data_IF_583853377799
#
_entry.id   IF_583853377799
#
_cell.length_a   1.000
_cell.length_b   1.000
_cell.length_c   1.000
_cell.angle_alpha   90.00
_cell.angle_beta   90.00
_cell.angle_gamma   90.00
#
_symmetry.space_group_name_H-M   'P 1'
#
loop_
_entity.id
_entity.type
_entity.pdbx_description
1 polymer ?
#
# COMPACT_ATOMS: atom_id res chain seq x y z
N UNK A 1 -4.98 16.14 10.28
CA UNK A 1 -6.03 15.54 9.15
C UNK A 1 -6.35 14.35 9.96
N UNK A 2 -8.23 14.12 10.28
CA UNK A 2 -8.73 12.92 10.34
C UNK A 2 -9.05 12.45 9.72
N UNK A 3 -8.06 11.14 9.58
CA UNK A 3 -8.58 9.96 8.61
C UNK A 3 -10.07 9.49 8.73
N UNK A 4 -10.59 8.96 8.16
CA UNK A 4 -11.40 8.30 7.71
C UNK A 4 -11.29 6.63 7.98
N UNK A 5 -12.05 5.67 7.75
CA UNK A 5 -12.04 4.64 7.51
C UNK A 5 -11.82 4.06 6.08
N UNK A 6 -10.62 3.15 5.71
CA UNK A 6 -10.52 3.02 4.21
C UNK A 6 -12.08 2.62 3.56
N UNK A 7 -11.86 3.19 2.31
CA UNK A 7 -13.17 3.00 1.94
C UNK A 7 -13.56 1.37 1.04
N UNK A 8 -14.42 1.18 0.15
CA UNK A 8 -15.03 0.03 -0.26
C UNK A 8 -14.36 -0.03 -1.77
N UNK A 9 -14.45 0.75 -2.15
CA UNK A 9 -13.43 1.21 -3.71
C UNK A 9 -12.46 2.19 -3.32
N UNK A 10 -11.35 1.59 -4.58
CA UNK A 10 -10.23 1.82 -4.45
C UNK A 10 -9.96 2.23 -5.82
N UNK A 11 -10.52 2.51 -6.87
CA UNK A 11 -10.43 3.07 -8.34
C UNK A 11 -10.34 4.39 -7.86
N UNK A 12 -10.44 5.72 -7.10
CA UNK A 12 -10.07 6.82 -7.01
C UNK A 12 -8.93 7.08 -6.96
N UNK A 13 -8.18 6.16 -5.91
CA UNK A 13 -6.50 5.75 -5.36
C UNK A 13 -5.89 5.22 -6.17
N UNK A 14 -6.12 4.25 -6.75
CA UNK A 14 -5.67 3.84 -7.91
C UNK A 14 -5.14 4.93 -9.30
N UNK A 15 -6.11 5.65 -9.54
CA UNK A 15 -5.95 7.33 -10.85
C UNK A 15 -5.57 8.00 -9.87
N UNK A 16 -5.07 8.15 -8.73
CA UNK A 16 -4.51 9.22 -7.95
C UNK A 16 -3.01 8.80 -8.27
N UNK A 17 -2.58 7.64 -7.67
CA UNK A 17 -1.28 6.76 -8.47
C UNK A 17 -0.56 7.24 -9.56
N UNK A 18 -1.64 6.85 -10.52
CA UNK A 18 -1.70 6.64 -11.92
C UNK A 18 -1.05 8.18 -12.33
N UNK A 19 -2.08 8.94 -11.95
CA UNK A 19 -1.60 10.51 -12.16
C UNK A 19 -0.94 10.95 -12.05
N UNK A 20 0.14 10.42 -10.84
CA UNK A 20 0.87 10.95 -9.69
C UNK A 20 2.37 9.99 -10.02
N UNK A 21 2.35 9.15 -11.25
CA UNK A 21 3.42 8.09 -11.14
C UNK A 21 4.78 8.55 -10.84
N UNK A 22 4.92 9.61 -11.32
CA UNK A 22 6.25 10.37 -11.25
C UNK A 22 7.19 10.25 -9.89
N UNK A 23 5.92 10.21 -8.87
CA UNK A 23 6.39 10.44 -7.26
C UNK A 23 6.50 9.09 -6.63
N UNK A 24 5.92 8.51 -7.64
CA UNK A 24 5.99 6.45 -6.88
C UNK A 24 7.00 5.43 -7.79
N UNK A 25 8.06 5.14 -7.11
CA UNK A 25 9.35 4.36 -7.60
C UNK A 25 8.95 2.75 -7.39
N UNK A 26 8.91 1.91 -8.31
CA UNK A 26 9.13 0.46 -8.03
C UNK A 26 9.71 0.09 -6.54
N UNK A 27 9.26 -0.47 -6.42
CA UNK A 27 10.22 -1.28 -4.96
C UNK A 27 10.75 -2.89 -5.42
N UNK A 28 11.98 -3.07 -4.30
CA UNK A 28 12.05 -4.72 -4.46
C UNK A 28 10.49 -5.97 -3.92
N UNK A 29 10.54 -6.55 -5.23
CA UNK A 29 9.37 -7.50 -4.91
C UNK A 29 9.78 -8.50 -3.70
N UNK A 30 8.63 -8.71 -3.58
CA UNK A 30 8.44 -9.73 -2.03
C UNK A 30 9.99 -10.93 -2.26
N UNK A 31 10.31 -11.15 -1.32
CA UNK A 31 10.78 -12.90 -1.29
C UNK A 31 10.72 -14.28 -1.91
N UNK A 32 11.05 -14.86 -2.40
CA UNK A 32 10.72 -15.97 -3.03
C UNK A 32 10.07 -16.41 -1.88
N UNK A 33 9.11 -17.12 -2.81
CA UNK A 33 7.79 -17.70 -1.46
C UNK A 33 6.98 -16.84 -0.63
N UNK A 34 7.09 -15.61 -0.49
CA UNK A 34 6.28 -14.85 -0.05
C UNK A 34 5.02 -14.00 -0.79
N UNK A 35 4.07 -14.19 -0.43
CA UNK A 35 2.78 -13.79 -0.61
C UNK A 35 2.11 -13.03 -0.21
N UNK A 36 1.52 -11.79 -0.67
CA UNK A 36 0.67 -11.25 0.27
C UNK A 36 -0.84 -11.32 0.05
N UNK A 37 -1.59 -11.45 0.82
CA UNK A 37 -3.36 -11.62 0.60
C UNK A 37 -3.84 -10.71 1.63
N UNK A 38 -5.11 -10.09 0.81
CA UNK A 38 -6.07 -9.05 1.64
C UNK A 38 -6.65 -10.27 2.77
N UNK A 39 -7.10 -9.49 4.12
CA UNK A 39 -7.46 -10.49 5.07
C UNK A 39 -6.60 -11.09 5.86
N UNK A 40 -5.26 -11.25 5.61
CA UNK A 40 -4.11 -12.02 6.40
C UNK A 40 -3.16 -11.06 6.76
N UNK A 41 -2.46 -11.52 7.93
CA UNK A 41 -1.05 -10.61 8.62
C UNK A 41 -0.31 -10.50 7.55
N UNK A 42 0.70 -9.51 6.83
CA UNK A 42 1.64 -9.48 6.66
C UNK A 42 2.66 -10.86 7.40
N UNK A 43 3.39 -11.69 6.19
CA UNK A 43 4.41 -12.91 5.98
C UNK A 43 4.59 -12.53 7.33
N UNK A 44 5.60 -13.40 8.63
CA UNK A 44 7.10 -13.38 9.25
C UNK A 44 7.79 -12.84 8.79
N UNK A 45 8.88 -11.59 9.08
CA UNK A 45 9.93 -11.46 8.67
C UNK A 45 9.43 -10.40 7.51
N UNK A 46 8.27 -9.97 6.76
CA UNK A 46 8.14 -9.20 5.34
C UNK A 46 7.26 -7.98 5.82
N UNK A 47 7.55 -6.77 5.74
CA UNK A 47 6.45 -5.93 5.77
C UNK A 47 6.68 -5.02 5.04
N UNK A 48 6.44 -4.97 3.66
CA UNK A 48 7.21 -4.31 2.51
C UNK A 48 7.89 -2.83 2.88
N UNK A 49 7.82 -2.39 1.47
CA UNK A 49 9.21 -0.70 1.77
C UNK A 49 7.93 0.08 2.03
N UNK A 50 8.40 1.35 2.52
CA UNK A 50 7.97 2.27 3.30
C UNK A 50 7.65 3.32 1.75
N UNK A 51 6.90 4.15 1.67
CA UNK A 51 6.65 5.29 0.83
C UNK A 51 7.69 6.35 1.35
N UNK A 52 8.01 7.28 0.38
CA UNK A 52 8.20 8.57 0.87
C UNK A 52 7.46 9.32 1.44
N UNK A 53 7.58 10.56 1.69
CA UNK A 53 6.82 11.79 1.65
C UNK A 53 5.83 12.15 0.82
N UNK A 54 6.46 12.39 -0.56
CA UNK A 54 6.20 12.77 -2.11
C UNK A 54 4.65 11.64 -2.10
N UNK A 55 5.13 10.49 -2.21
CA UNK A 55 4.82 9.34 -3.11
C UNK A 55 2.82 9.54 -1.53
N UNK A 56 3.27 9.85 -0.52
CA UNK A 56 2.29 9.75 0.55
C UNK A 56 1.64 10.66 0.69
N UNK A 57 1.78 12.19 0.42
CA UNK A 57 1.80 13.27 0.30
C UNK A 57 0.44 13.63 -1.08
N UNK A 58 0.27 12.13 -1.90
CA UNK A 58 -1.38 12.15 -2.80
C UNK A 58 -2.20 10.76 -2.54
N UNK A 59 -1.41 10.45 -1.16
CA UNK A 59 -2.75 8.91 -0.85
C UNK A 59 -3.05 9.42 0.07
N UNK A 60 -4.36 8.96 0.09
CA UNK A 60 -5.73 9.38 1.66
C UNK A 60 -5.06 9.08 2.56
N UNK A 61 -4.92 9.40 3.79
CA UNK A 61 -4.47 8.97 5.20
C UNK A 61 -6.17 8.49 5.83
N UNK A 62 -5.64 6.88 5.76
CA UNK A 62 -6.97 6.60 7.15
C UNK A 62 -6.09 6.00 8.03
N UNK A 63 -7.00 6.40 9.54
CA UNK A 63 -6.80 6.36 10.49
C UNK A 63 -6.45 5.26 10.97
N UNK A 64 -4.85 4.71 11.68
CA UNK A 64 -4.82 3.15 11.92
C UNK A 64 -4.14 2.23 10.79
N UNK A 65 -4.00 2.86 9.71
CA UNK A 65 -3.47 1.93 8.56
C UNK A 65 -2.35 2.76 7.97
N UNK A 66 -1.55 2.24 7.78
CA UNK A 66 -0.60 3.06 6.58
C UNK A 66 -0.12 2.12 5.14
N UNK A 67 0.20 2.73 4.23
CA UNK A 67 0.59 2.56 3.02
C UNK A 67 2.25 2.14 2.76
N UNK A 68 2.02 0.81 1.93
CA UNK A 68 3.32 0.25 1.62
C UNK A 68 3.56 -0.10 0.08
N UNK A 69 5.04 -0.39 0.01
CA UNK A 69 5.24 -0.53 -1.52
C UNK A 69 5.61 -2.39 -1.19
N UNK A 70 5.07 -3.29 -1.99
CA UNK A 70 5.82 -4.79 -2.30
C UNK A 70 6.45 -4.59 -3.89
N UNK A 71 7.52 -4.57 -4.25
CA UNK A 71 7.45 -4.83 -6.12
C UNK A 71 6.52 -3.44 -6.30
N UNK A 72 5.92 -3.93 -7.84
CA UNK A 72 4.99 -3.23 -8.29
C UNK A 72 3.43 -2.92 -7.61
N UNK A 73 3.57 -2.96 -6.54
CA UNK A 73 1.89 -3.43 -5.77
C UNK A 73 2.37 -2.11 -4.54
N UNK A 74 0.83 -1.52 -4.23
CA UNK A 74 0.99 -0.24 -3.34
C UNK A 74 0.08 -1.62 -2.47
N UNK A 75 -0.13 -1.68 -1.27
CA UNK A 75 -0.60 -2.13 0.01
C UNK A 75 -1.10 -1.15 1.02
N UNK A 76 -2.11 -1.48 1.53
CA UNK A 76 -2.74 -1.21 2.79
C UNK A 76 -2.46 -2.14 3.83
N UNK A 77 -2.28 -1.36 5.15
CA UNK A 77 -1.91 -2.36 5.75
C UNK A 77 -2.58 -1.78 7.35
N UNK A 78 -3.31 -2.68 8.29
CA UNK A 78 -3.69 -1.86 9.40
C UNK A 78 -2.39 -2.13 10.59
N UNK A 79 -2.70 -0.66 11.07
CA UNK A 79 -1.38 -0.65 12.57
C UNK A 79 -1.60 -1.40 13.37
N UNK A 80 -0.63 -1.94 13.92
CA UNK A 80 -0.51 -3.12 14.90
C UNK A 80 -1.23 -4.20 14.75
N UNK A 81 -1.67 -4.78 13.99
CA UNK A 81 -2.01 -6.03 13.48
C UNK A 81 -1.47 -6.80 12.37
N UNK A 82 -1.01 -5.96 11.53
CA UNK A 82 -0.13 -6.09 10.57
C UNK A 82 -1.17 -6.90 9.32
N UNK A 83 -2.57 -6.68 9.29
CA UNK A 83 -3.55 -7.39 8.05
C UNK A 83 -3.40 -6.37 7.10
N UNK A 84 -3.23 -6.76 5.97
CA UNK A 84 -3.43 -6.61 4.46
C UNK A 84 -4.02 -6.19 4.28
N UNK A 85 -5.13 -5.11 4.32
CA UNK A 85 -6.45 -4.53 3.87
C UNK A 85 -6.80 -4.53 2.45
N UNK A 86 -5.59 -3.82 1.87
CA UNK A 86 -5.85 -3.82 0.34
C UNK A 86 -4.97 -4.09 -0.65
N UNK A 87 -5.22 -4.44 -1.57
CA UNK A 87 -3.50 -4.71 -2.11
C UNK A 87 -4.13 -3.78 -3.45
N UNK A 88 -3.27 -2.60 -4.00
CA UNK A 88 -3.41 -1.87 -5.19
C UNK A 88 -2.47 -2.60 -6.13
N UNK A 89 -2.41 -4.04 -6.71
CA UNK A 89 -2.09 -4.74 -7.48
C UNK A 89 -1.39 -4.38 -9.04
N UNK A 90 0.16 -4.15 -9.31
CA UNK A 90 0.52 -3.71 -10.63
C UNK A 90 0.10 -2.28 -10.96
N UNK A 91 0.35 -1.44 -9.88
CA UNK A 91 -0.01 0.04 -10.08
C UNK A 91 0.97 0.92 -10.43
N UNK A 92 1.84 0.07 -10.05
CA UNK A 92 3.39 0.18 -10.48
C UNK A 92 3.98 0.17 -12.13
N UNK A 93 3.25 -0.30 -12.54
CA UNK A 93 3.73 -0.76 -14.13
C UNK A 93 3.41 0.35 -15.12
#
# INVERSE_FOLDING_TARGET
>A
RRGGPPPRDFGPVRQSIHDNHGYFVRGAPPPPGIHLERGRPLPHGYYGERLDNRALSRLPYYQGYEWRRAGTDIVLIAVGTGIVYEILDGVLN
#
